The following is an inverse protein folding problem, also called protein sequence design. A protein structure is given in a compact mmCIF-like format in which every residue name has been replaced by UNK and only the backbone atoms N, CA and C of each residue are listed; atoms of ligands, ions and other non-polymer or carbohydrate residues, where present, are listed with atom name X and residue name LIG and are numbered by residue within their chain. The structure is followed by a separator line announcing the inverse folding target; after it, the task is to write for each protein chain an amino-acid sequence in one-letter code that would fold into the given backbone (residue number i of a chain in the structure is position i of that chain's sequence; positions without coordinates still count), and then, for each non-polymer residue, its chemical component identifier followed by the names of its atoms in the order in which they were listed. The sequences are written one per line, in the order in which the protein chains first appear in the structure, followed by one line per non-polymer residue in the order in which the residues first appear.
data_IF_283232076363
#
_entry.id   IF_283232076363
#
_cell.length_a   1.000
_cell.length_b   1.000
_cell.length_c   1.000
_cell.angle_alpha   90.00
_cell.angle_beta   90.00
_cell.angle_gamma   90.00
#
_symmetry.space_group_name_H-M   'P 1'
#
loop_
_entity.id
_entity.type
_entity.pdbx_description
1 polymer ?
#
# COMPACT_ATOMS: atom_id res chain seq x y z
N UNK A 1 5.52 13.51 7.83
CA UNK A 1 6.14 12.42 7.78
C UNK A 1 7.30 12.71 6.93
N UNK A 2 8.50 11.91 7.46
CA UNK A 2 9.72 11.25 6.90
C UNK A 2 9.90 9.75 6.24
N UNK A 3 9.79 9.34 5.02
CA UNK A 3 9.70 8.55 4.45
C UNK A 3 11.12 7.94 4.05
N UNK A 4 11.52 6.38 4.59
CA UNK A 4 12.22 5.94 4.30
C UNK A 4 11.97 4.73 2.52
N UNK A 5 13.28 4.78 2.18
CA UNK A 5 13.17 3.66 1.20
C UNK A 5 13.83 2.42 1.57
N UNK A 6 12.91 1.57 2.12
CA UNK A 6 13.62 0.15 2.19
C UNK A 6 12.91 -0.48 0.91
N UNK A 7 13.16 -0.49 0.43
CA UNK A 7 13.38 -0.93 -0.97
C UNK A 7 12.37 -0.64 -2.34
N UNK A 8 11.46 -0.29 -1.83
CA UNK A 8 10.44 -0.39 -3.24
C UNK A 8 10.92 0.87 -4.47
N UNK A 9 11.86 1.11 -4.09
CA UNK A 9 12.81 2.13 -4.94
C UNK A 9 12.11 3.59 -5.89
N UNK A 10 10.81 3.87 -4.68
CA UNK A 10 10.50 4.84 -5.81
C UNK A 10 10.41 6.34 -5.20
N UNK A 11 10.27 6.54 -3.96
CA UNK A 11 10.32 7.90 -3.18
C UNK A 11 11.03 7.30 -1.36
N UNK A 12 11.63 8.06 -1.11
CA UNK A 12 12.38 8.33 0.11
C UNK A 12 13.88 8.09 0.63
N UNK A 13 14.38 8.75 1.54
CA UNK A 13 15.77 8.32 1.64
C UNK A 13 16.22 7.03 2.03
N UNK A 14 17.25 6.47 1.76
CA UNK A 14 17.68 5.07 2.00
C UNK A 14 18.01 4.90 3.77
N UNK A 15 18.14 3.55 3.57
CA UNK A 15 18.26 3.58 5.37
C UNK A 15 19.25 4.07 5.47
N UNK A 16 20.97 4.03 5.22
CA UNK A 16 21.91 4.52 5.25
C UNK A 16 22.16 6.27 5.89
N UNK A 17 21.41 6.67 4.83
CA UNK A 17 20.81 8.42 5.20
C UNK A 17 19.92 8.76 5.80
N UNK A 18 19.05 8.37 6.57
CA UNK A 18 17.69 8.40 7.11
C UNK A 18 17.99 8.97 8.33
N UNK A 19 18.63 8.22 9.52
CA UNK A 19 18.71 9.08 10.59
C UNK A 19 19.69 10.88 10.36
N UNK A 20 20.39 11.14 9.81
CA UNK A 20 20.93 12.53 8.81
C UNK A 20 19.86 13.13 8.81
N UNK A 21 19.01 12.33 7.61
CA UNK A 21 17.56 13.40 7.45
C UNK A 21 16.72 13.90 8.26
N UNK A 22 16.67 12.89 9.11
CA UNK A 22 15.81 12.79 10.38
C UNK A 22 16.34 14.12 11.44
N UNK A 23 17.61 14.11 12.06
CA UNK A 23 18.16 15.30 12.49
C UNK A 23 18.13 16.38 11.64
N UNK A 24 18.15 16.72 10.49
CA UNK A 24 18.33 17.99 9.83
C UNK A 24 16.98 18.41 9.71
N UNK A 25 15.34 17.88 9.89
CA UNK A 25 14.38 17.71 9.88
C UNK A 25 13.92 18.22 11.60
N UNK A 26 14.63 17.58 12.68
CA UNK A 26 14.06 17.79 13.64
C UNK A 26 14.83 19.13 13.99
N UNK A 27 15.86 19.11 13.56
CA UNK A 27 16.59 21.01 14.04
C UNK A 27 15.81 22.05 13.77
N UNK A 28 14.71 21.90 12.47
CA UNK A 28 13.83 22.59 11.67
C UNK A 28 13.02 23.60 12.55
N UNK A 29 13.19 24.69 12.86
CA UNK A 29 11.85 24.96 13.80
C UNK A 29 10.43 25.40 13.12
N UNK A 30 10.64 24.96 12.03
CA UNK A 30 9.35 24.80 11.55
C UNK A 30 8.23 23.44 11.34
N UNK A 31 9.48 22.55 11.73
CA UNK A 31 8.69 20.92 11.62
C UNK A 31 8.45 20.81 13.27
N UNK A 32 7.04 21.22 13.58
CA UNK A 32 6.55 20.62 14.46
C UNK A 32 6.97 18.68 14.82
N UNK A 33 6.51 18.10 14.28
CA UNK A 33 6.24 16.35 14.70
C UNK A 33 6.66 15.50 13.47
N UNK A 34 7.51 14.51 13.61
CA UNK A 34 7.78 13.96 12.35
C UNK A 34 7.28 12.43 12.45
N UNK A 35 6.03 12.11 11.40
CA UNK A 35 6.24 10.58 11.39
C UNK A 35 7.14 9.77 10.86
N UNK A 36 7.78 8.79 11.29
CA UNK A 36 8.52 7.99 10.30
C UNK A 36 7.77 6.80 9.28
N UNK A 37 8.21 6.90 7.90
CA UNK A 37 7.37 6.10 7.37
C UNK A 37 7.72 5.18 6.19
N UNK A 38 7.41 3.97 5.50
CA UNK A 38 8.31 3.29 4.39
C UNK A 38 6.44 2.76 3.90
N UNK A 39 6.69 1.96 2.92
CA UNK A 39 6.01 1.25 2.17
C UNK A 39 6.33 0.17 1.79
N UNK A 40 5.71 -1.22 1.67
CA UNK A 40 5.83 -2.59 1.33
C UNK A 40 5.94 -2.35 -0.11
N UNK A 41 6.73 -3.13 -0.95
CA UNK A 41 6.80 -3.23 -2.43
C UNK A 41 6.03 -4.03 -2.46
N UNK A 42 5.61 -5.68 -1.83
CA UNK A 42 4.98 -7.10 -2.13
C UNK A 42 4.24 -7.21 -0.89
N UNK A 43 3.57 -6.58 -0.09
CA UNK A 43 3.16 -7.16 1.24
C UNK A 43 1.65 -8.20 0.37
N UNK A 44 1.35 -8.44 -0.85
CA UNK A 44 0.29 -8.95 -1.04
C UNK A 44 1.10 -10.76 -1.30
N UNK A 45 2.30 -10.70 -1.66
CA UNK A 45 3.01 -11.86 -2.11
C UNK A 45 3.72 -12.17 -0.71
N UNK A 46 3.66 -11.70 0.70
CA UNK A 46 4.21 -12.45 1.85
C UNK A 46 5.87 -11.74 2.12
N UNK A 47 6.22 -11.20 1.34
CA UNK A 47 7.64 -10.96 1.85
C UNK A 47 7.84 -9.14 2.41
N UNK A 48 7.36 -9.14 3.82
CA UNK A 48 7.42 -7.99 4.52
C UNK A 48 8.98 -8.40 5.18
N UNK A 49 9.20 -8.87 5.82
CA UNK A 49 10.43 -9.22 6.86
C UNK A 49 11.84 -8.44 6.86
N UNK A 50 11.90 -8.58 5.25
CA UNK A 50 13.45 -7.59 5.40
C UNK A 50 13.17 -5.97 5.29
N UNK A 51 12.29 -5.81 4.57
CA UNK A 51 11.49 -4.30 4.75
C UNK A 51 11.45 -3.90 6.14
N UNK A 52 10.55 -4.54 6.88
CA UNK A 52 10.47 -4.03 7.87
C UNK A 52 11.46 -4.18 9.21
N UNK A 53 12.37 -5.10 9.13
CA UNK A 53 13.52 -5.05 9.50
C UNK A 53 14.52 -4.32 9.60
N UNK A 54 14.86 -3.51 7.96
CA UNK A 54 15.32 -2.96 7.44
C UNK A 54 14.94 -1.52 8.17
N UNK A 55 13.53 -1.12 8.29
CA UNK A 55 13.13 0.06 8.74
C UNK A 55 12.80 0.17 10.20
N UNK A 56 12.97 -0.88 11.16
CA UNK A 56 12.88 -1.24 12.95
C UNK A 56 14.69 -0.68 12.80
N UNK A 57 15.98 -1.09 12.26
CA UNK A 57 16.66 -1.12 12.66
C UNK A 57 17.60 0.36 12.37
N UNK A 58 16.67 0.88 11.10
CA UNK A 58 17.23 2.20 10.96
C UNK A 58 16.62 3.39 11.54
N UNK A 59 15.51 2.66 12.06
CA UNK A 59 14.68 3.85 13.04
C UNK A 59 14.90 4.01 14.60
N UNK A 60 15.68 2.23 14.87
CA UNK A 60 16.43 2.55 16.28
C UNK A 60 16.43 3.83 17.04
N UNK A 61 15.70 3.85 18.56
CA UNK A 61 15.94 4.95 18.79
C UNK A 61 15.57 6.55 18.14
N UNK A 62 15.25 6.46 17.35
CA UNK A 62 14.47 7.61 16.74
C UNK A 62 13.23 7.74 17.18
N UNK A 63 12.92 9.21 17.93
CA UNK A 63 11.25 9.58 18.34
C UNK A 63 10.26 9.92 17.19
N UNK A 64 9.24 9.11 17.53
CA UNK A 64 8.46 9.89 16.71
C UNK A 64 6.93 8.74 16.03
N UNK A 65 6.01 8.57 15.92
CA UNK A 65 5.20 7.45 15.48
C UNK A 65 5.67 6.66 14.23
N UNK A 66 5.12 6.06 13.67
CA UNK A 66 6.24 4.90 13.06
C UNK A 66 4.10 4.47 11.97
N UNK A 67 4.39 4.58 10.45
CA UNK A 67 3.79 4.29 9.82
C UNK A 67 4.32 3.98 8.76
N UNK A 68 3.70 2.16 8.41
CA UNK A 68 4.20 1.22 7.64
C UNK A 68 3.34 0.34 6.55
N UNK A 69 2.35 -0.15 7.10
CA UNK A 69 1.33 -1.24 6.70
C UNK A 69 0.32 -0.31 5.47
N UNK A 70 0.17 -0.74 4.75
CA UNK A 70 -0.81 -0.39 3.48
C UNK A 70 -1.79 -1.56 3.32
N UNK A 71 -2.83 -1.29 2.33
CA UNK A 71 -4.23 -2.57 2.35
C UNK A 71 -3.76 -3.77 3.01
N UNK A 72 -2.19 -4.07 1.98
CA UNK A 72 -2.41 -5.59 2.49
C UNK A 72 -1.31 -5.98 3.66
N UNK A 73 -0.86 -4.94 3.89
CA UNK A 73 -0.10 -5.33 4.92
C UNK A 73 -1.45 -5.49 6.36
N UNK A 74 -2.11 -4.28 6.27
CA UNK A 74 -3.56 -4.32 7.19
C UNK A 74 -3.95 -5.99 6.94
N UNK A 75 -4.37 -6.63 5.75
CA UNK A 75 -5.04 -7.70 5.80
C UNK A 75 -4.23 -9.03 6.89
N UNK A 76 -2.69 -8.58 5.93
CA UNK A 76 -1.89 -10.15 6.31
C UNK A 76 -0.71 -10.23 6.90
N UNK A 77 -0.67 -8.93 7.76
CA UNK A 77 0.72 -8.57 8.27
C UNK A 77 0.37 -7.84 9.58
N UNK A 78 -0.17 -8.55 10.68
CA UNK A 78 -0.62 -7.80 11.79
C UNK A 78 0.86 -7.30 12.81
N UNK A 79 1.66 -7.90 12.72
CA UNK A 79 2.70 -7.43 13.33
C UNK A 79 3.67 -5.90 12.61
N UNK A 80 3.27 -5.65 11.27
CA UNK A 80 3.52 -4.71 10.49
C UNK A 80 2.97 -3.51 11.05
N UNK A 81 1.66 -3.67 11.88
CA UNK A 81 0.80 -2.42 12.34
C UNK A 81 1.81 -1.90 12.95
N UNK A 82 1.43 -1.04 13.40
CA UNK A 82 1.59 0.73 14.22
C UNK A 82 1.57 1.40 14.58
N UNK A 83 1.71 2.78 14.68
CA UNK A 83 0.62 3.85 15.17
C UNK A 83 0.03 3.91 14.21
N UNK A 84 -0.28 4.38 12.78
CA UNK A 84 -1.00 4.56 11.96
C UNK A 84 -0.55 3.43 11.03
N UNK A 85 -1.78 2.93 10.74
CA UNK A 85 -1.93 2.23 8.84
C UNK A 85 -2.50 3.29 8.17
N UNK A 86 -2.47 2.66 6.68
CA UNK A 86 -2.91 3.00 5.52
C UNK A 86 -3.23 2.65 4.46
N UNK A 87 -4.86 1.53 4.93
CA UNK A 87 -5.31 1.19 4.09
C UNK A 87 -6.29 2.27 2.74
N UNK A 88 -5.92 1.49 1.67
CA UNK A 88 -6.24 1.96 0.43
C UNK A 88 -7.44 1.39 0.58
N UNK A 89 -7.05 0.20 -1.03
CA UNK A 89 -7.80 -0.44 -1.79
C UNK A 89 -8.98 -1.10 -1.06
N UNK A 90 -8.86 -1.97 0.44
CA UNK A 90 -9.62 -2.24 0.78
C UNK A 90 -10.59 -1.33 2.01
N UNK A 91 -10.71 -0.08 1.96
CA UNK A 91 -11.28 0.74 2.18
C UNK A 91 -12.51 0.90 1.44
N UNK A 92 -12.62 0.36 0.17
CA UNK A 92 -13.73 0.08 -0.68
C UNK A 92 -14.10 -1.29 -0.89
N UNK A 93 -13.61 -2.18 -0.04
CA UNK A 93 -13.80 -3.90 -0.30
C UNK A 93 -13.41 -4.19 -1.42
N UNK A 94 -11.73 -3.91 -1.65
CA UNK A 94 -11.28 -4.63 -3.02
C UNK A 94 -10.16 -5.25 -2.47
N UNK A 95 -9.66 -6.57 -3.17
CA UNK A 95 -8.52 -7.03 -2.48
C UNK A 95 -7.26 -5.88 -3.21
N UNK A 96 -6.27 -6.52 -2.68
CA UNK A 96 -5.03 -5.50 -2.65
C UNK A 96 -4.06 -5.89 -4.12
N UNK A 97 -4.65 -7.56 -3.91
CA UNK A 97 -4.05 -8.23 -5.47
C UNK A 97 -4.92 -8.48 -6.35
N UNK A 98 -5.80 -7.95 -6.06
CA UNK A 98 -7.08 -7.78 -6.89
C UNK A 98 -7.75 -8.91 -7.89
N UNK A 99 -7.51 -10.00 -6.71
CA UNK A 99 -8.77 -10.79 -6.57
C UNK A 99 -8.96 -11.05 -5.54
N UNK A 100 -10.74 -10.96 -5.49
CA UNK A 100 -11.75 -11.00 -4.78
C UNK A 100 -11.81 -12.15 -3.99
N UNK A 101 -11.02 -13.04 -4.27
CA UNK A 101 -11.15 -14.79 -3.78
C UNK A 101 -10.32 -14.71 -2.55
N UNK A 102 -8.84 -13.54 -2.91
CA UNK A 102 -8.12 -13.43 -1.63
C UNK A 102 -8.25 -13.03 -0.23
N UNK A 103 -9.63 -12.20 -0.60
CA UNK A 103 -10.47 -11.50 0.90
C UNK A 103 -11.97 -11.62 1.17
N UNK A 104 -12.32 -12.86 0.63
CA UNK A 104 -13.63 -13.62 0.87
C UNK A 104 -13.97 -13.91 2.49
N UNK A 105 -13.03 -14.55 3.04
CA UNK A 105 -13.43 -14.62 4.54
C UNK A 105 -13.07 -13.32 5.54
N UNK A 106 -13.11 -12.09 4.66
CA UNK A 106 -12.58 -11.09 5.43
C UNK A 106 -14.22 -9.94 4.86
N UNK A 107 -14.76 -9.15 6.30
CA UNK A 107 -16.09 -9.01 6.01
C UNK A 107 -15.85 -7.65 5.54
N UNK A 108 -15.53 -7.18 4.52
CA UNK A 108 -15.54 -6.44 3.61
C UNK A 108 -16.07 -6.13 2.40
N UNK A 109 -17.18 -4.51 2.70
CA UNK A 109 -18.48 -4.56 1.42
C UNK A 109 -17.88 -3.88 0.71
N UNK A 110 -18.27 -4.10 -0.69
CA UNK A 110 -17.52 -3.20 -2.18
C UNK A 110 -18.54 -2.55 -1.70
N UNK A 111 -17.63 -1.05 -2.01
CA UNK A 111 -18.36 0.72 -1.86
C UNK A 111 -18.70 1.01 -3.55
N UNK A 112 -18.37 0.20 -4.98
CA UNK A 112 -18.46 0.65 -6.37
C UNK A 112 -19.50 -1.07 -6.61
N UNK A 113 -20.58 -0.22 -7.99
CA UNK A 113 -21.16 -0.93 -8.47
C UNK A 113 -21.04 -0.32 -9.66
N UNK A 114 -20.79 -1.13 -10.83
CA UNK A 114 -21.14 -0.44 -11.87
C UNK A 114 -22.33 -1.09 -13.01
N UNK A 115 -22.90 -0.12 -13.46
CA UNK A 115 -24.26 -1.34 -14.41
C UNK A 115 -24.23 -0.60 -15.13
N UNK A 116 -25.06 -1.67 -16.54
CA UNK A 116 -25.29 -0.91 -18.01
C UNK A 116 -26.54 -1.68 -18.34
N UNK A 117 -26.51 -1.52 -19.73
CA UNK A 117 -28.09 -2.28 -20.08
C UNK A 117 -27.58 -2.53 -21.50
N UNK A 118 -27.76 -3.72 -22.05
CA UNK A 118 -28.18 -4.53 -23.52
C UNK A 118 -29.18 -3.21 -24.21
N UNK A 119 -28.32 -2.55 -24.95
CA UNK A 119 -29.21 -1.37 -26.42
C UNK A 119 -29.52 -2.21 -27.68
N UNK A 120 -28.82 -3.87 -27.78
CA UNK A 120 -28.90 -4.04 -28.61
C UNK A 120 -28.54 -6.07 -28.90
N UNK A 121 -29.19 -6.75 -29.56
CA UNK A 121 -29.04 -8.41 -29.65
C UNK A 121 -29.47 -8.57 -31.29
N UNK A 122 -27.94 -8.88 -31.87
CA UNK A 122 -27.95 -9.69 -32.87
C UNK A 122 -27.52 -10.79 -33.45
N UNK A 123 -28.25 -11.65 -34.61
CA UNK A 123 -27.54 -12.81 -35.03
C UNK A 123 -27.17 -12.74 -35.53
N UNK A 124 -26.00 -13.88 -35.44
CA UNK A 124 -24.48 -13.40 -36.69
C UNK A 124 -24.51 -15.24 -37.44
N UNK A 125 -24.56 -14.73 -38.76
CA UNK A 125 -23.92 -15.73 -39.32
C UNK A 125 -22.31 -16.46 -39.15
N UNK A 126 -22.40 -17.42 -39.37
CA UNK A 126 -20.50 -18.16 -39.99
C UNK A 126 -19.93 -16.86 -41.24
N UNK A 127 -19.05 -16.90 -40.65
CA UNK A 127 -17.81 -16.16 -41.29
C UNK A 127 -18.13 -14.31 -40.91
N UNK A 128 -19.36 -14.14 -40.47
CA UNK A 128 -19.29 -12.55 -40.13
C UNK A 128 -18.56 -11.99 -38.77
N UNK A 129 -18.10 -10.53 -38.60
CA UNK A 129 -17.47 -10.64 -37.90
C UNK A 129 -17.96 -9.22 -37.09
N UNK A 130 -16.95 -8.96 -35.61
CA UNK A 130 -17.68 -8.25 -34.78
C UNK A 130 -16.61 -7.47 -34.29
N UNK A 131 -16.72 -5.98 -34.33
CA UNK A 131 -15.40 -4.74 -34.03
C UNK A 131 -15.29 -3.90 -34.96
N UNK A 132 -13.94 -3.24 -35.03
CA UNK A 132 -13.24 -2.58 -36.05
C UNK A 132 -11.92 -3.59 -36.53
N UNK A 133 -12.14 -3.62 -37.92
CA UNK A 133 -10.79 -4.06 -38.16
C UNK A 133 -11.02 -5.68 -37.87
#
# INVERSE_FOLDING_TARGET
QLKMNSGMNRLGYRPDAFRAAWERAASAPSIGRITLMMHFANADDGEVDWQLDTFDAATAGIPGERSVSNSAAVLWHPRAHRDWVRPGTILYGASPTGAARHIADTPLMPAMTLTSKIIGVQTLAPEETVGYG
#
